data_IF_599670971470
#
_entry.id   IF_599670971470
#
_cell.length_a   1.000
_cell.length_b   1.000
_cell.length_c   1.000
_cell.angle_alpha   90.00
_cell.angle_beta   90.00
_cell.angle_gamma   90.00
#
_symmetry.space_group_name_H-M   'P 1'
#
loop_
_entity.id
_entity.type
_entity.pdbx_description
1 polymer ?
#
# COMPACT_ATOMS: atom_id res chain seq x y z
N UNK A 1 -17.81 9.27 -14.77
CA UNK A 1 -16.60 8.37 -14.57
C UNK A 1 -16.81 6.66 -15.21
N UNK A 2 -17.76 7.00 -16.12
CA UNK A 2 -17.84 5.57 -16.71
C UNK A 2 -16.54 5.00 -18.11
N UNK A 3 -15.84 5.85 -18.37
CA UNK A 3 -14.81 5.85 -19.20
C UNK A 3 -13.32 5.51 -18.46
N UNK A 4 -13.20 5.73 -17.18
CA UNK A 4 -11.84 5.22 -16.48
C UNK A 4 -12.07 4.07 -15.67
N UNK A 5 -13.61 3.39 -15.76
CA UNK A 5 -13.34 1.97 -14.86
C UNK A 5 -12.84 0.71 -15.81
N UNK A 6 -12.49 0.96 -16.71
CA UNK A 6 -11.35 -0.61 -17.18
C UNK A 6 -10.35 0.07 -16.72
N UNK A 7 -9.59 1.14 -16.61
CA UNK A 7 -8.68 1.35 -16.61
C UNK A 7 -8.54 1.47 -14.99
N UNK A 8 -9.02 1.48 -13.63
CA UNK A 8 -9.52 1.37 -12.54
C UNK A 8 -9.11 -0.67 -12.10
N UNK A 9 -10.10 -1.25 -13.51
CA UNK A 9 -10.03 -2.75 -13.11
C UNK A 9 -8.59 -3.28 -13.43
N UNK A 10 -8.48 -2.54 -14.29
CA UNK A 10 -6.81 -3.18 -14.58
C UNK A 10 -5.33 -3.46 -13.54
N UNK A 11 -5.89 -2.08 -13.28
CA UNK A 11 -4.40 -1.33 -12.21
C UNK A 11 -4.86 -2.07 -10.81
N UNK A 12 -6.07 -2.20 -10.58
CA UNK A 12 -6.03 -3.21 -9.63
C UNK A 12 -5.29 -3.83 -9.11
N UNK A 13 -5.32 -5.48 -9.83
CA UNK A 13 -4.13 -5.92 -9.59
C UNK A 13 -2.73 -5.68 -9.31
N UNK A 14 -2.41 -4.48 -9.84
CA UNK A 14 -1.05 -4.15 -9.61
C UNK A 14 -1.04 -3.85 -8.33
N UNK A 15 -1.81 -3.06 -7.81
CA UNK A 15 -2.02 -2.35 -6.27
C UNK A 15 -1.92 -3.87 -5.39
N UNK A 16 -2.30 -4.98 -5.77
CA UNK A 16 -2.27 -6.52 -4.99
C UNK A 16 -0.94 -6.71 -5.10
N UNK A 17 -0.25 -6.78 -6.26
CA UNK A 17 0.98 -7.17 -6.45
C UNK A 17 1.93 -6.20 -6.12
N UNK A 18 2.08 -5.57 -5.65
CA UNK A 18 2.84 -4.36 -5.39
C UNK A 18 2.95 -4.94 -4.02
N UNK A 19 2.02 -4.69 -3.31
CA UNK A 19 1.63 -5.19 -1.64
C UNK A 19 2.11 -6.45 -1.48
N UNK A 20 1.76 -7.48 -2.07
CA UNK A 20 2.15 -8.66 -2.24
C UNK A 20 3.85 -8.64 -1.88
N UNK A 21 4.19 -8.32 -3.11
CA UNK A 21 5.47 -8.17 -3.51
C UNK A 21 6.69 -7.26 -2.36
N UNK A 22 6.25 -6.13 -1.85
CA UNK A 22 6.77 -5.23 -0.62
C UNK A 22 6.26 -5.69 0.45
N UNK A 23 5.54 -6.80 0.61
CA UNK A 23 5.26 -7.70 2.49
C UNK A 23 5.90 -9.11 2.47
N UNK A 24 6.36 -9.64 0.97
CA UNK A 24 7.26 -10.89 1.19
C UNK A 24 8.83 -10.38 1.20
N UNK A 25 9.23 -9.01 0.45
CA UNK A 25 10.20 -8.98 0.29
C UNK A 25 10.46 -8.25 1.90
N UNK A 26 9.89 -7.19 2.54
CA UNK A 26 10.09 -6.23 3.47
C UNK A 26 10.35 -7.72 5.03
N UNK A 27 9.93 -9.35 5.04
CA UNK A 27 9.75 -10.02 5.71
C UNK A 27 11.11 -10.40 5.78
N UNK A 28 11.55 -10.78 4.55
CA UNK A 28 12.48 -11.74 4.23
C UNK A 28 14.00 -11.05 4.31
N UNK A 29 13.86 -9.67 3.97
CA UNK A 29 15.08 -8.29 4.34
C UNK A 29 14.53 -7.24 4.55
N UNK A 30 14.67 -7.09 5.79
CA UNK A 30 13.42 -6.02 6.62
C UNK A 30 14.53 -5.07 6.49
N UNK A 31 15.79 -5.16 6.87
CA UNK A 31 16.77 -4.02 6.82
C UNK A 31 17.15 -3.05 5.01
N UNK A 32 16.91 -3.97 4.47
CA UNK A 32 16.44 -3.18 3.00
C UNK A 32 15.23 -2.49 2.75
N UNK A 33 13.87 -3.07 3.16
CA UNK A 33 12.87 -2.47 3.11
C UNK A 33 12.82 -1.51 3.90
N UNK A 34 13.62 -1.54 5.39
CA UNK A 34 13.31 -0.10 6.16
C UNK A 34 14.20 1.33 5.26
N UNK A 35 15.23 0.77 4.19
CA UNK A 35 15.54 2.09 3.51
C UNK A 35 14.89 2.07 2.37
N UNK A 36 14.25 0.99 1.73
CA UNK A 36 12.89 1.92 0.92
C UNK A 36 12.20 2.39 1.34
N UNK A 37 11.19 2.59 2.29
CA UNK A 37 10.46 3.25 3.29
C UNK A 37 11.27 4.38 3.63
N UNK A 38 12.56 4.37 3.39
CA UNK A 38 13.52 5.74 3.97
C UNK A 38 14.16 5.85 4.74
N UNK A 39 13.82 5.26 6.08
CA UNK A 39 15.24 5.02 6.66
C UNK A 39 16.08 4.68 6.84
N UNK A 40 17.04 5.75 6.36
CA UNK A 40 18.92 5.56 6.20
C UNK A 40 19.55 5.09 7.07
N UNK A 41 18.97 5.01 8.04
CA UNK A 41 20.04 4.68 9.18
C UNK A 41 19.26 3.72 10.38
N UNK A 42 18.55 2.95 9.59
CA UNK A 42 17.58 1.75 10.62
C UNK A 42 18.61 1.32 11.90
N UNK A 43 18.44 1.04 12.54
CA UNK A 43 18.83 0.55 14.09
C UNK A 43 17.95 -0.77 14.28
N UNK A 44 18.80 -1.65 14.91
CA UNK A 44 18.39 -2.83 15.04
C UNK A 44 16.59 -3.07 15.69
N UNK A 45 15.90 -1.92 16.18
CA UNK A 45 15.14 -2.09 16.89
C UNK A 45 14.07 -1.69 15.63
N UNK A 46 14.34 -0.59 14.55
CA UNK A 46 13.79 -0.13 13.80
C UNK A 46 13.62 -1.60 12.48
N UNK A 47 14.30 -2.74 12.25
CA UNK A 47 14.64 -3.59 11.48
C UNK A 47 13.84 -4.58 12.28
N UNK A 48 13.81 -4.67 13.56
CA UNK A 48 13.31 -6.20 14.41
C UNK A 48 11.65 -5.59 13.84
N UNK A 49 11.07 -4.55 13.96
CA UNK A 49 9.48 -4.27 13.77
C UNK A 49 8.92 -4.29 12.28
N UNK A 50 10.07 -4.35 11.37
CA UNK A 50 9.51 -4.25 10.15
C UNK A 50 8.99 -5.32 9.53
N UNK A 51 8.96 -6.64 9.87
CA UNK A 51 8.41 -7.66 9.62
C UNK A 51 7.02 -7.90 9.66
N UNK A 52 6.38 -6.90 10.80
CA UNK A 52 5.16 -6.77 11.13
C UNK A 52 4.82 -5.49 10.12
N UNK A 53 5.19 -4.53 9.86
CA UNK A 53 4.77 -3.31 9.10
C UNK A 53 4.37 -4.80 7.09
N UNK A 54 6.01 -5.52 7.52
CA UNK A 54 5.73 -6.43 6.15
C UNK A 54 4.07 -7.30 5.90
N UNK A 55 4.14 -7.97 7.01
CA UNK A 55 2.66 -8.75 7.18
C UNK A 55 1.74 -7.97 6.71
N UNK A 56 1.24 -6.65 7.20
CA UNK A 56 0.00 -6.17 7.11
C UNK A 56 0.41 -5.72 5.21
N UNK A 57 0.77 -5.31 4.77
CA UNK A 57 1.09 -5.15 3.08
C UNK A 57 1.07 -6.40 2.49
N UNK A 58 1.63 -7.75 2.96
CA UNK A 58 1.25 -9.02 2.34
C UNK A 58 0.08 -9.60 2.67
N UNK A 59 -0.81 -9.35 3.59
CA UNK A 59 -2.61 -9.56 4.13
C UNK A 59 -2.92 -8.59 3.37
N UNK A 60 -3.11 -7.31 3.23
CA UNK A 60 -3.76 -5.85 1.86
C UNK A 60 -3.17 -6.48 0.94
N UNK A 61 -2.07 -7.10 0.37
CA UNK A 61 -1.46 -7.55 -0.82
C UNK A 61 -3.11 -8.21 -1.25
N UNK A 62 -3.34 -9.40 -0.56
CA UNK A 62 -3.59 -10.98 -0.77
C UNK A 62 -5.15 -10.58 -0.72
N UNK A 63 -5.79 -9.87 0.14
CA UNK A 63 -7.04 -9.15 0.04
C UNK A 63 -7.52 -8.69 -1.16
N UNK A 64 -6.55 -7.85 -1.61
CA UNK A 64 -6.75 -7.18 -2.70
C UNK A 64 -7.11 -7.89 -4.33
N UNK A 65 -6.19 -8.25 -3.96
CA UNK A 65 -5.85 -10.23 -5.07
C UNK A 65 -7.05 -10.87 -4.99
N UNK A 66 -7.77 -11.14 -3.99
CA UNK A 66 -8.55 -12.28 -3.42
C UNK A 66 -9.71 -11.68 -4.22
N UNK A 67 -9.96 -10.38 -3.82
CA UNK A 67 -11.71 -9.57 -4.11
C UNK A 67 -11.97 -8.87 -5.78
N UNK A 68 -10.70 -8.50 -6.19
CA UNK A 68 -10.54 -8.33 -7.70
C UNK A 68 -10.93 -9.78 -8.61
N UNK A 69 -10.09 -10.53 -7.69
CA UNK A 69 -10.42 -11.93 -8.40
C UNK A 69 -11.59 -12.40 -8.53
N UNK A 70 -12.57 -12.12 -7.48
CA UNK A 70 -14.18 -12.59 -7.42
C UNK A 70 -14.54 -11.55 -7.50
N UNK A 71 -14.47 -10.19 -8.35
CA UNK A 71 -15.03 -9.22 -8.94
C UNK A 71 -15.71 -8.37 -7.80
N UNK A 72 -15.63 -8.33 -6.36
CA UNK A 72 -16.22 -7.94 -5.56
C UNK A 72 -15.67 -6.45 -5.17
N UNK A 73 -15.77 -5.35 -6.36
CA UNK A 73 -15.11 -4.01 -6.81
C UNK A 73 -15.64 -3.36 -5.61
N UNK A 74 -17.18 -3.35 -5.06
CA UNK A 74 -17.77 -2.51 -3.58
C UNK A 74 -16.63 -2.88 -2.44
N UNK A 75 -16.31 -3.78 -2.03
CA UNK A 75 -15.98 -4.30 -0.79
C UNK A 75 -14.49 -4.11 -1.11
N UNK A 76 -14.04 -4.23 -2.24
CA UNK A 76 -12.45 -3.95 -2.27
C UNK A 76 -12.56 -2.34 -2.46
N UNK A 77 -12.74 -1.80 -2.99
CA UNK A 77 -13.17 0.22 -2.86
C UNK A 77 -13.12 0.40 -1.57
N UNK A 78 -14.12 -0.20 -0.77
CA UNK A 78 -14.22 -0.33 0.79
C UNK A 78 -12.84 -0.12 1.39
N UNK A 79 -12.38 -1.38 1.23
CA UNK A 79 -11.12 -1.81 1.57
C UNK A 79 -10.13 -0.58 1.37
N UNK A 80 -9.44 -0.86 0.08
CA UNK A 80 -8.76 0.49 -0.63
C UNK A 80 -8.50 1.91 0.23
N UNK A 81 -10.11 2.63 0.79
CA UNK A 81 -10.48 3.52 1.19
C UNK A 81 -10.28 3.67 2.42
N UNK A 82 -10.36 2.85 3.39
CA UNK A 82 -10.00 2.19 4.29
C UNK A 82 -8.19 2.18 4.91
N UNK A 83 -7.78 1.46 3.42
CA UNK A 83 -6.56 1.25 3.56
C UNK A 83 -5.47 2.59 3.90
N UNK A 84 -6.08 3.81 3.03
CA UNK A 84 -5.27 4.86 2.35
C UNK A 84 -5.22 5.66 3.89
N UNK A 85 -5.94 5.18 5.30
CA UNK A 85 -5.20 5.46 6.86
C UNK A 85 -3.84 4.99 6.92
N UNK A 86 -3.75 4.02 6.37
CA UNK A 86 -2.17 3.61 6.60
C UNK A 86 -1.18 4.39 5.39
N UNK A 87 -1.77 4.60 4.41
CA UNK A 87 -1.05 5.41 3.35
C UNK A 87 -0.68 7.01 4.25
N UNK A 88 -1.62 7.63 5.09
CA UNK A 88 -1.36 8.73 6.07
C UNK A 88 -0.57 8.72 6.83
N UNK A 89 -0.77 7.46 7.87
CA UNK A 89 0.40 7.37 8.71
C UNK A 89 1.69 7.14 8.24
N UNK A 90 1.70 6.24 7.33
CA UNK A 90 3.26 6.15 6.45
C UNK A 90 3.95 7.35 6.18
N UNK A 91 3.40 8.41 5.64
CA UNK A 91 3.33 9.69 5.11
C UNK A 91 4.06 10.47 6.79
N UNK A 92 2.99 10.61 7.32
CA UNK A 92 3.40 11.24 8.71
C UNK A 92 4.72 11.00 9.15
N UNK A 93 4.85 9.14 9.42
CA UNK A 93 6.40 8.92 10.17
C UNK A 93 7.23 9.18 9.33
N UNK A 94 7.42 9.29 7.98
CA UNK A 94 8.29 10.23 6.80
C UNK A 94 8.10 11.54 7.47
N UNK A 95 7.53 12.07 7.60
CA UNK A 95 7.47 13.82 7.74
C UNK A 95 8.32 14.13 9.14
N UNK A 96 8.02 13.36 9.65
CA UNK A 96 8.09 13.71 11.91
C UNK A 96 9.62 13.13 11.38
N UNK A 97 10.35 12.32 10.55
CA UNK A 97 11.59 11.49 11.01
C UNK A 97 12.61 12.49 10.01
N UNK A 98 13.75 13.26 10.18
CA UNK A 98 14.17 14.29 9.33
C UNK A 98 15.04 13.22 8.67
N UNK A 99 15.58 12.06 9.04
CA UNK A 99 16.22 11.02 8.51
C UNK A 99 15.71 10.26 7.18
N UNK A 100 14.03 10.69 6.83
CA UNK A 100 13.25 10.05 5.98
C UNK A 100 13.35 10.67 4.24
N UNK A 101 13.59 10.14 3.44
CA UNK A 101 14.17 10.70 1.77
C UNK A 101 13.03 10.32 1.14
N UNK A 102 12.46 9.24 1.40
CA UNK A 102 11.46 8.71 0.12
C UNK A 102 9.68 9.22 0.86
N UNK A 103 9.59 10.10 1.37
CA UNK A 103 7.86 10.23 1.35
C UNK A 103 7.20 10.70 0.68
N UNK A 104 7.61 11.17 -0.70
CA UNK A 104 7.24 11.27 -1.75
C UNK A 104 6.78 9.73 -2.50
N UNK A 105 7.06 8.87 -1.92
CA UNK A 105 6.55 7.49 -2.69
C UNK A 105 5.09 7.36 -1.64
N UNK A 106 5.31 7.75 -0.93
CA UNK A 106 4.11 7.69 0.05
C UNK A 106 2.64 8.18 0.19
N UNK A 107 3.20 9.68 -0.45
CA UNK A 107 2.20 10.57 -0.53
C UNK A 107 1.40 10.27 -2.17
N UNK A 108 2.09 9.58 -3.04
CA UNK A 108 1.68 8.89 -4.57
C UNK A 108 1.10 7.73 -4.38
N UNK A 109 1.42 7.11 -3.19
CA UNK A 109 0.45 5.82 -3.05
C UNK A 109 -0.74 6.05 -2.12
N UNK A 110 -0.75 7.20 -1.69
CA UNK A 110 -2.08 7.67 -0.94
C UNK A 110 -3.13 8.76 -1.82
N UNK A 111 -2.21 8.75 -3.04
CA UNK A 111 -3.16 9.41 -3.82
C UNK A 111 -3.94 8.63 -5.06
N UNK A 112 -3.06 7.51 -5.04
CA UNK A 112 -3.44 6.64 -5.95
C UNK A 112 -4.66 5.67 -5.59
N UNK A 113 -4.56 5.92 -3.96
CA UNK A 113 -5.85 4.54 -3.10
C UNK A 113 -7.08 6.30 -3.02
N UNK A 114 -7.22 7.34 -3.28
CA UNK A 114 -7.94 7.98 -3.20
C UNK A 114 -8.73 8.28 -4.55
N UNK A 115 -8.22 7.98 -5.99
CA UNK A 115 -8.67 7.82 -7.17
C UNK A 115 -9.10 6.37 -7.61
N UNK A 116 -8.68 5.35 -6.95
CA UNK A 116 -9.27 4.07 -7.48
C UNK A 116 -9.92 3.43 -6.53
N UNK A 117 -9.92 4.05 -5.26
CA UNK A 117 -11.32 3.15 -3.98
C UNK A 117 -12.47 3.73 -4.64
N UNK A 118 -12.95 5.52 -4.64
CA UNK A 118 -13.96 6.00 -4.91
C UNK A 118 -14.68 5.12 -6.63
N UNK A 119 -13.44 5.17 -6.99
CA UNK A 119 -14.13 4.88 -8.66
C UNK A 119 -14.58 3.03 -8.71
N UNK A 120 -14.26 2.27 -8.01
CA UNK A 120 -14.17 0.99 -7.10
C UNK A 120 -15.79 0.65 -6.40
N UNK A 121 -15.66 2.20 -6.09
CA UNK A 121 -17.20 2.24 -5.13
C UNK A 121 -18.28 2.91 -6.42
N UNK A 122 -18.12 3.35 -7.07
CA UNK A 122 -19.23 3.66 -7.74
C UNK A 122 -19.42 2.45 -9.04
N UNK A 123 -18.65 1.10 -8.86
CA UNK A 123 -19.68 0.07 -9.66
C UNK A 123 -20.52 -0.52 -9.45
N UNK A 124 -21.34 0.10 -10.22
CA UNK A 124 -23.00 -0.90 -10.00
C UNK A 124 -22.70 -1.54 -11.28
#
# INVERSE_FOLDING_TARGET
MSSFKPVIQGFTPVIGLALVGSGAYGIFKPLNMAHIFGILNAGEPEVLFYPGLAGRNLAAGIAVLSLSYQRQYKPLGTFLLSWMIVGFVDTWICLTNPKVVNTWIHVMNTCILAVVAPGLLDWW
#
